data_IF_293113870282
#
_entry.id   IF_293113870282
#
_cell.length_a   1.000
_cell.length_b   1.000
_cell.length_c   1.000
_cell.angle_alpha   90.00
_cell.angle_beta   90.00
_cell.angle_gamma   90.00
#
_symmetry.space_group_name_H-M   'P 1'
#
loop_
_entity.id
_entity.type
_entity.pdbx_description
1 polymer ?
#
# COMPACT_ATOMS: atom_id res chain seq x y z
N UNK A 1 4.28 -10.77 -18.55
CA UNK A 1 3.55 -9.20 -19.33
C UNK A 1 4.81 -8.40 -17.69
N UNK A 2 5.53 -7.78 -17.51
CA UNK A 2 5.39 -6.60 -16.66
C UNK A 2 4.57 -5.91 -16.50
N UNK A 3 4.48 -5.56 -14.95
CA UNK A 3 3.39 -4.87 -14.30
C UNK A 3 3.35 -3.48 -14.82
N UNK A 4 2.81 -2.96 -15.42
CA UNK A 4 3.14 -1.15 -15.26
C UNK A 4 3.69 -0.61 -14.17
N UNK A 5 4.62 -0.10 -14.00
CA UNK A 5 5.60 0.84 -12.76
C UNK A 5 4.55 1.52 -11.92
N UNK A 6 3.75 2.27 -13.00
CA UNK A 6 2.97 3.14 -12.45
C UNK A 6 1.39 3.09 -13.32
N UNK A 7 0.69 3.25 -12.57
CA UNK A 7 -0.66 3.29 -12.61
C UNK A 7 -1.33 5.04 -12.57
N UNK A 8 -2.01 5.39 -13.27
CA UNK A 8 -3.02 7.36 -12.97
C UNK A 8 -4.43 6.51 -12.43
N UNK A 9 -5.14 7.72 -11.65
CA UNK A 9 -6.27 7.20 -11.54
C UNK A 9 -6.77 9.33 -11.56
N UNK A 10 -7.81 8.96 -12.29
CA UNK A 10 -8.85 10.31 -12.45
C UNK A 10 -9.73 10.18 -11.44
N UNK A 11 -9.24 11.09 -10.68
CA UNK A 11 -9.87 11.69 -9.13
C UNK A 11 -11.36 12.25 -9.48
N UNK A 12 -11.80 13.06 -10.94
CA UNK A 12 -13.37 12.98 -11.08
C UNK A 12 -14.11 11.89 -11.21
N UNK A 13 -13.95 10.69 -11.08
CA UNK A 13 -14.82 9.87 -11.11
C UNK A 13 -15.53 9.57 -9.94
N UNK A 14 -14.73 9.52 -8.82
CA UNK A 14 -15.32 9.60 -7.57
C UNK A 14 -15.75 10.75 -6.61
N UNK A 15 -17.05 9.95 -5.60
CA UNK A 15 -17.28 11.59 -4.69
C UNK A 15 -16.13 11.84 -3.80
N UNK A 16 -15.57 10.81 -2.50
CA UNK A 16 -14.30 10.64 -2.12
C UNK A 16 -13.37 10.10 -2.27
N UNK A 17 -12.00 10.42 -2.14
CA UNK A 17 -11.09 9.53 -1.97
C UNK A 17 -10.74 9.39 -0.68
N UNK A 18 -9.73 8.25 -0.20
CA UNK A 18 -9.13 7.91 0.66
C UNK A 18 -7.80 7.05 0.55
N UNK A 19 -6.93 7.58 1.56
CA UNK A 19 -5.98 6.93 1.39
C UNK A 19 -6.02 5.69 2.66
N UNK A 20 -5.35 4.58 2.68
CA UNK A 20 -5.50 3.61 4.16
C UNK A 20 -3.88 3.08 4.00
N UNK A 21 -3.40 3.21 5.84
CA UNK A 21 -1.85 2.64 5.67
C UNK A 21 -2.16 1.27 5.70
N UNK A 22 -0.62 0.56 6.06
CA UNK A 22 -1.01 -1.12 6.06
C UNK A 22 -1.58 -1.78 6.15
N UNK A 23 -2.08 -2.58 5.67
CA UNK A 23 -3.30 -3.43 6.23
C UNK A 23 -2.82 -4.85 7.02
N UNK A 24 -1.65 -5.47 6.66
CA UNK A 24 -1.29 -6.85 7.08
C UNK A 24 -2.53 -7.65 7.83
N UNK A 25 -3.46 -8.38 6.65
CA UNK A 25 -4.88 -9.24 7.08
C UNK A 25 -5.86 -8.31 7.98
N UNK A 26 -5.52 -6.96 8.69
CA UNK A 26 -6.32 -6.62 9.98
C UNK A 26 -7.96 -6.38 8.82
N UNK A 27 -8.85 -6.52 8.33
CA UNK A 27 -9.83 -6.79 7.59
C UNK A 27 -10.96 -5.73 8.42
N UNK A 28 -11.61 -6.56 9.92
CA UNK A 28 -12.25 -6.47 10.29
C UNK A 28 -11.57 -4.80 10.99
N UNK A 29 -10.97 -4.17 11.08
CA UNK A 29 -10.36 -3.12 11.87
C UNK A 29 -10.73 -2.40 10.74
N UNK A 30 -10.55 -2.76 9.04
CA UNK A 30 -10.68 -1.89 8.09
C UNK A 30 -12.28 -0.88 7.49
N UNK A 31 -12.56 -2.59 7.74
CA UNK A 31 -14.45 -2.23 7.63
C UNK A 31 -14.62 -1.24 8.75
N UNK A 32 -14.24 -1.61 10.07
CA UNK A 32 -15.11 -0.96 11.02
C UNK A 32 -14.65 0.81 10.98
N UNK A 33 -12.71 1.17 10.51
CA UNK A 33 -12.73 2.52 9.81
C UNK A 33 -13.25 2.83 9.00
N UNK A 34 -14.21 2.41 7.50
CA UNK A 34 -14.57 2.63 6.88
C UNK A 34 -16.62 3.05 7.33
N UNK A 35 -16.33 2.01 7.77
CA UNK A 35 -17.74 2.40 8.54
C UNK A 35 -17.65 3.84 9.33
N UNK A 36 -17.26 3.99 10.28
CA UNK A 36 -17.36 5.38 11.10
C UNK A 36 -16.99 6.46 9.96
N UNK A 37 -16.36 6.28 8.57
CA UNK A 37 -16.36 7.49 7.94
C UNK A 37 -17.58 7.67 6.74
N UNK A 38 -18.76 6.44 7.23
CA UNK A 38 -19.30 6.26 5.93
C UNK A 38 -18.89 5.97 4.62
N UNK A 39 -17.74 5.09 4.77
CA UNK A 39 -17.41 4.96 2.95
C UNK A 39 -18.65 4.68 2.31
N UNK A 40 -18.84 5.10 1.10
CA UNK A 40 -19.74 4.37 -0.05
C UNK A 40 -19.11 3.24 -0.87
N UNK A 41 -18.78 2.46 -1.44
CA UNK A 41 -18.00 1.62 -1.91
C UNK A 41 -18.85 2.05 -3.36
N UNK A 42 -20.02 2.22 -3.70
CA UNK A 42 -20.51 2.64 -5.19
C UNK A 42 -20.02 3.82 -5.52
N UNK A 43 -19.58 5.01 -4.48
CA UNK A 43 -19.19 6.18 -4.90
C UNK A 43 -18.31 6.54 -4.72
N UNK A 44 -17.17 6.00 -3.86
CA UNK A 44 -15.99 6.49 -3.16
C UNK A 44 -14.83 5.63 -3.50
N UNK A 45 -13.41 6.04 -3.61
CA UNK A 45 -12.30 5.00 -3.33
C UNK A 45 -11.15 5.42 -2.25
N UNK A 46 -11.23 4.00 -2.11
CA UNK A 46 -10.18 3.69 -0.88
C UNK A 46 -8.62 2.95 -1.89
N UNK A 47 -7.24 4.38 -1.63
CA UNK A 47 -6.15 3.55 -1.87
C UNK A 47 -5.87 2.91 -0.84
N UNK A 48 -4.67 2.12 -1.63
CA UNK A 48 -3.66 1.33 -0.56
C UNK A 48 -2.39 1.57 -0.51
N UNK A 49 -1.35 1.71 0.25
CA UNK A 49 -0.14 2.16 0.45
C UNK A 49 0.93 0.70 0.40
N UNK A 50 -0.30 -0.47 0.04
CA UNK A 50 -0.16 -2.06 0.36
C UNK A 50 0.44 -2.48 1.15
N UNK A 51 1.27 -3.77 1.69
CA UNK A 51 1.13 -4.94 2.67
C UNK A 51 -0.55 -4.78 3.29
N UNK A 52 -1.05 -6.02 2.41
CA UNK A 52 -2.45 -6.31 2.56
C UNK A 52 -2.33 -7.03 3.24
N UNK A 53 -1.62 -8.48 3.30
CA UNK A 53 -1.37 -10.20 3.64
C UNK A 53 -0.51 -9.86 4.73
N UNK A 54 0.11 -11.14 5.44
CA UNK A 54 0.73 -11.35 6.36
C UNK A 54 0.51 -10.48 8.25
N UNK A 55 1.44 -11.63 8.87
CA UNK A 55 0.76 -11.29 10.43
C UNK A 55 -0.45 -11.00 10.88
N UNK A 56 -1.76 -10.63 10.40
CA UNK A 56 -2.54 -10.24 10.74
C UNK A 56 -3.89 -11.62 10.65
N UNK A 57 -4.96 -11.49 11.13
CA UNK A 57 -5.73 -12.76 10.93
C UNK A 57 -6.53 -13.07 9.93
N UNK A 58 -6.44 -12.02 8.68
CA UNK A 58 -7.35 -12.22 7.66
C UNK A 58 -6.72 -11.91 6.10
N UNK A 59 -5.21 -12.39 5.94
CA UNK A 59 -4.26 -11.92 4.78
C UNK A 59 -5.18 -12.75 3.77
N UNK A 60 -6.15 -13.46 3.45
CA UNK A 60 -6.91 -14.12 2.20
C UNK A 60 -8.10 -12.58 1.84
N UNK A 61 -8.53 -12.73 3.23
CA UNK A 61 -9.93 -11.33 2.97
C UNK A 61 -8.95 -10.02 2.36
N UNK A 62 -7.82 -9.74 3.09
CA UNK A 62 -7.30 -7.97 2.48
C UNK A 62 -6.62 -8.50 1.20
N UNK A 63 -6.02 -9.57 0.90
CA UNK A 63 -6.07 -9.50 -1.07
C UNK A 63 -7.15 -10.01 -1.81
N UNK A 64 -8.07 -10.35 -1.51
CA UNK A 64 -9.74 -10.00 -2.14
C UNK A 64 -10.03 -8.69 -2.53
N UNK A 65 -9.87 -7.70 -1.75
CA UNK A 65 -9.50 -6.26 -2.02
C UNK A 65 -9.16 -6.10 -3.75
N UNK A 66 -8.31 -6.41 -3.80
CA UNK A 66 -7.44 -6.16 -5.46
C UNK A 66 -8.55 -6.58 -6.23
N UNK A 67 -9.72 -7.36 -5.88
CA UNK A 67 -10.72 -7.52 -7.12
C UNK A 67 -11.81 -6.64 -7.05
N UNK A 68 -11.76 -5.39 -5.82
CA UNK A 68 -13.19 -4.63 -5.87
C UNK A 68 -12.64 -3.08 -6.46
N UNK A 69 -13.86 -3.00 -7.38
CA UNK A 69 -13.92 -1.39 -7.85
C UNK A 69 -13.85 -0.47 -7.30
N UNK A 70 -14.12 -0.40 -5.90
CA UNK A 70 -13.65 0.92 -5.07
C UNK A 70 -12.05 0.77 -4.63
N UNK A 71 -11.47 -0.52 -4.45
CA UNK A 71 -10.35 -0.51 -4.08
C UNK A 71 -9.00 -0.37 -4.86
N UNK A 72 -8.02 0.70 -4.95
CA UNK A 72 -6.68 0.56 -5.34
C UNK A 72 -5.44 0.30 -4.68
N UNK A 73 -4.56 -0.30 -4.84
CA UNK A 73 -3.10 -0.43 -4.10
C UNK A 73 -2.18 -0.55 -4.69
N UNK A 74 -0.94 -0.32 -4.33
CA UNK A 74 0.49 0.05 -4.55
C UNK A 74 0.92 -1.29 -4.19
N UNK A 75 1.97 -2.12 -4.90
CA UNK A 75 2.74 -2.76 -4.78
C UNK A 75 3.24 -3.14 -3.65
N UNK A 76 2.99 -3.77 -2.36
CA UNK A 76 4.36 -3.36 -1.04
C UNK A 76 5.18 -4.68 -1.24
N UNK A 77 6.27 -4.89 -0.05
CA UNK A 77 7.18 -5.66 0.47
C UNK A 77 6.68 -7.13 0.71
N UNK A 78 5.43 -7.00 0.81
CA UNK A 78 4.95 -8.22 1.52
C UNK A 78 4.34 -8.63 0.39
N UNK A 79 4.18 -8.07 -0.75
CA UNK A 79 2.77 -8.49 -1.45
C UNK A 79 4.48 -9.29 -2.81
N UNK A 80 5.52 -8.84 -2.73
CA UNK A 80 6.67 -9.34 -3.26
C UNK A 80 6.90 -10.50 -2.70
N UNK A 81 7.25 -10.73 -1.63
CA UNK A 81 7.75 -11.59 -0.66
C UNK A 81 6.82 -12.57 -0.94
N UNK A 82 5.48 -12.73 -0.99
CA UNK A 82 4.49 -13.53 -1.37
C UNK A 82 4.39 -14.13 -2.80
N UNK A 83 4.87 -13.24 -3.94
CA UNK A 83 5.24 -13.83 -5.08
C UNK A 83 6.16 -14.61 -5.51
N UNK A 84 7.09 -13.88 -5.01
CA UNK A 84 9.19 -14.48 -4.74
C UNK A 84 8.31 -16.30 -4.49
N UNK A 85 7.76 -16.26 -3.05
CA UNK A 85 7.63 -17.43 -2.59
C UNK A 85 6.85 -18.46 -3.35
N UNK A 86 5.70 -18.19 -4.03
CA UNK A 86 4.93 -18.90 -5.33
C UNK A 86 5.56 -19.14 -6.21
N UNK A 87 6.79 -18.64 -6.30
CA UNK A 87 7.57 -19.16 -7.29
C UNK A 87 9.12 -19.88 -6.96
N UNK A 88 8.98 -20.51 -6.01
CA UNK A 88 10.05 -21.01 -4.96
C UNK A 88 11.22 -20.45 -4.63
N UNK A 89 11.06 -18.98 -5.20
CA UNK A 89 12.38 -18.12 -4.59
C UNK A 89 11.45 -17.74 -3.11
N UNK A 90 12.80 -17.76 -2.82
CA UNK A 90 12.75 -16.90 -1.01
C UNK A 90 12.13 -17.37 -0.14
N UNK A 91 10.87 -18.07 -0.12
CA UNK A 91 10.19 -18.98 0.55
C UNK A 91 10.66 -18.63 2.28
N UNK A 92 11.66 -19.11 2.97
CA UNK A 92 12.27 -18.98 4.01
C UNK A 92 12.07 -16.89 4.62
N UNK A 93 12.18 -16.33 3.76
CA UNK A 93 12.24 -15.16 3.77
C UNK A 93 10.63 -14.33 4.03
N UNK A 94 9.94 -14.86 3.18
CA UNK A 94 8.44 -15.14 3.57
C UNK A 94 8.07 -15.50 4.89
N UNK A 95 8.11 -17.03 5.03
CA UNK A 95 8.04 -17.25 6.28
C UNK A 95 8.36 -16.37 7.93
N UNK A 96 9.74 -15.60 7.56
CA UNK A 96 10.30 -14.95 8.86
C UNK A 96 9.71 -13.82 8.83
N UNK A 97 8.77 -12.91 7.99
CA UNK A 97 7.72 -12.32 7.92
C UNK A 97 6.29 -12.18 8.08
N UNK A 98 5.76 -13.21 8.13
CA UNK A 98 4.11 -13.75 8.85
C UNK A 98 3.77 -14.21 7.44
N UNK A 99 4.39 -14.71 6.45
CA UNK A 99 3.39 -15.37 5.47
C UNK A 99 3.16 -16.99 5.75
N UNK A 100 3.64 -17.52 7.04
CA UNK A 100 3.19 -19.10 7.66
C UNK A 100 1.65 -19.39 7.44
N UNK A 101 0.40 -18.24 7.72
CA UNK A 101 -1.05 -18.10 7.08
C UNK A 101 -1.12 -19.18 5.82
N UNK A 102 0.31 -19.02 5.16
CA UNK A 102 -0.79 -19.45 3.58
C UNK A 102 -0.36 -21.01 3.84
N UNK A 103 0.39 -21.42 4.16
CA UNK A 103 1.21 -23.18 4.72
C UNK A 103 -0.07 -23.62 5.12
N UNK A 104 -0.93 -22.95 6.31
CA UNK A 104 -1.62 -23.46 6.88
C UNK A 104 -3.23 -23.40 6.52
N UNK A 105 -3.67 -22.96 5.32
CA UNK A 105 -4.54 -23.14 4.74
C UNK A 105 -5.14 -24.57 4.27
N UNK A 106 -6.53 -24.48 4.46
CA UNK A 106 -6.72 -25.72 3.48
C UNK A 106 -6.41 -26.04 1.92
N UNK A 107 -6.58 -26.62 1.43
CA UNK A 107 -5.76 -26.89 0.00
C UNK A 107 -6.76 -25.77 -1.00
N UNK A 108 -8.14 -25.80 -0.86
CA UNK A 108 -8.83 -25.28 -2.08
C UNK A 108 -8.86 -23.69 -1.41
N UNK A 109 -8.50 -23.40 -0.34
CA UNK A 109 -8.39 -22.01 0.27
C UNK A 109 -7.07 -21.44 -0.25
N UNK A 110 -6.13 -22.35 -0.08
CA UNK A 110 -4.39 -22.04 -0.39
C UNK A 110 -4.42 -21.44 -2.09
N UNK A 111 -5.39 -22.29 -2.57
CA UNK A 111 -5.14 -22.24 -4.60
C UNK A 111 -6.06 -20.92 -4.03
N UNK A 112 -6.90 -20.81 -3.52
CA UNK A 112 -7.46 -19.41 -3.96
C UNK A 112 -6.43 -18.12 -3.49
N UNK A 113 -5.73 -17.99 -1.85
CA UNK A 113 -4.68 -17.25 -2.30
C UNK A 113 -3.88 -17.74 -3.25
N UNK A 114 -3.18 -18.31 -3.22
CA UNK A 114 -2.21 -18.33 -4.45
C UNK A 114 -2.62 -17.42 -5.74
N UNK A 115 -3.67 -17.72 -6.02
CA UNK A 115 -4.55 -17.26 -7.17
C UNK A 115 -4.54 -15.52 -6.50
N UNK A 116 -4.87 -15.30 -5.86
CA UNK A 116 -4.92 -13.73 -5.23
C UNK A 116 -3.30 -13.29 -5.06
N UNK A 117 -2.66 -13.63 -4.75
CA UNK A 117 -1.00 -13.39 -4.59
C UNK A 117 -0.82 -13.30 -5.99
N UNK A 118 -1.24 -14.13 -7.34
CA UNK A 118 -0.33 -13.97 -8.16
C UNK A 118 -1.30 -12.60 -9.01
N UNK A 119 -2.19 -12.47 -8.92
CA UNK A 119 -2.73 -11.10 -8.91
C UNK A 119 -1.99 -9.81 -8.35
N UNK A 120 -1.59 -10.00 -7.65
CA UNK A 120 -0.74 -9.07 -6.98
C UNK A 120 0.51 -8.62 -7.85
N UNK A 121 0.81 -9.64 -8.40
CA UNK A 121 2.26 -9.43 -9.47
C UNK A 121 1.64 -8.26 -10.49
N UNK A 122 0.34 -7.98 -10.19
CA UNK A 122 -0.11 -6.75 -11.36
C UNK A 122 0.17 -5.84 -10.66
N UNK A 123 -0.26 -5.44 -9.49
CA UNK A 123 -0.19 -4.14 -8.91
C UNK A 123 1.03 -3.46 -9.33
N UNK A 124 0.68 -1.55 -9.29
CA UNK A 124 1.77 -0.70 -9.55
C UNK A 124 2.26 -0.51 -8.52
N UNK A 125 3.77 -0.32 -8.23
CA UNK A 125 4.77 0.60 -7.48
C UNK A 125 4.33 1.71 -7.08
N UNK A 126 3.20 2.38 -7.85
CA UNK A 126 3.43 3.84 -7.47
C UNK A 126 2.07 4.25 -8.31
N UNK A 127 1.36 5.34 -7.83
CA UNK A 127 0.05 5.22 -7.92
C UNK A 127 0.10 6.59 -8.07
N UNK A 128 -0.19 7.50 -9.21
CA UNK A 128 -0.49 9.48 -9.33
C UNK A 128 -2.50 9.10 -9.34
N UNK A 129 -2.45 9.90 -8.38
CA UNK A 129 -3.90 10.32 -8.02
C UNK A 129 -4.16 11.78 -8.56
N UNK A 130 -4.84 12.01 -9.85
CA UNK A 130 -5.06 13.35 -10.43
C UNK A 130 -6.39 13.73 -9.02
N UNK A 131 -6.30 14.58 -8.07
CA UNK A 131 -7.37 14.79 -7.14
C UNK A 131 -8.08 16.11 -8.08
N UNK A 132 -9.41 16.73 -7.38
CA UNK A 132 -10.21 17.92 -7.82
C UNK A 132 -9.11 18.75 -7.80
N UNK A 133 -9.33 19.96 -7.82
CA UNK A 133 -8.62 21.58 -7.86
C UNK A 133 -7.05 21.43 -8.78
N UNK A 134 -6.96 20.23 -9.25
CA UNK A 134 -5.46 20.21 -10.05
C UNK A 134 -4.49 19.42 -9.05
N UNK A 135 -4.89 18.88 -7.89
CA UNK A 135 -3.99 18.40 -6.82
C UNK A 135 -2.95 17.32 -7.85
N UNK A 136 -2.18 17.05 -7.42
CA UNK A 136 -1.54 15.61 -7.89
C UNK A 136 -0.91 15.02 -6.52
N UNK A 137 -1.57 13.58 -6.24
CA UNK A 137 -1.03 12.94 -4.90
C UNK A 137 -0.24 11.52 -5.40
N UNK A 138 0.83 11.39 -4.68
CA UNK A 138 0.98 10.05 -5.50
C UNK A 138 1.54 8.96 -4.11
N UNK A 139 1.40 7.99 -3.89
CA UNK A 139 1.29 6.81 -3.36
C UNK A 139 2.54 6.10 -3.61
N UNK A 140 3.29 4.91 -2.92
CA UNK A 140 3.76 4.02 -3.16
C UNK A 140 4.27 3.57 -1.77
N UNK A 141 4.96 2.20 -1.73
CA UNK A 141 5.10 1.92 -0.46
C UNK A 141 5.83 2.27 0.83
N UNK A 142 7.17 1.93 0.33
CA UNK A 142 7.95 2.64 1.17
C UNK A 142 8.96 3.76 1.22
N UNK A 143 9.23 3.92 -0.22
CA UNK A 143 10.07 5.18 -0.43
C UNK A 143 9.55 6.02 -2.27
N UNK A 144 10.03 7.13 -2.46
CA UNK A 144 9.88 7.48 -4.06
C UNK A 144 11.37 7.75 -4.03
N UNK A 145 12.35 6.78 -4.82
CA UNK A 145 13.28 7.31 -4.53
C UNK A 145 14.22 8.13 -5.95
N UNK A 146 13.81 9.18 -5.55
CA UNK A 146 13.80 10.75 -6.23
C UNK A 146 13.77 11.86 -5.38
N UNK A 147 13.80 13.05 -5.59
CA UNK A 147 13.36 14.37 -5.17
C UNK A 147 13.02 15.21 -6.06
N UNK A 148 12.40 14.52 -7.46
CA UNK A 148 11.53 14.78 -9.03
C UNK A 148 10.89 14.01 -9.17
N UNK A 149 9.72 14.15 -9.22
CA UNK A 149 8.29 13.43 -9.47
C UNK A 149 8.14 13.79 -10.98
N UNK A 150 8.18 12.79 -11.79
CA UNK A 150 7.40 12.81 -13.24
C UNK A 150 6.58 11.40 -13.39
N UNK A 151 5.47 10.99 -13.88
CA UNK A 151 4.83 9.97 -14.27
C UNK A 151 5.53 9.44 -15.57
N UNK A 152 6.00 8.36 -15.10
CA UNK A 152 6.82 7.41 -15.69
C UNK A 152 8.42 7.15 -15.75
N UNK A 153 8.66 8.53 -14.88
CA UNK A 153 10.17 8.39 -14.33
C UNK A 153 10.38 6.71 -13.74
N UNK A 154 11.94 6.24 -14.68
CA UNK A 154 12.65 5.10 -14.35
C UNK A 154 12.74 5.07 -12.55
N UNK A 155 12.24 3.74 -11.77
CA UNK A 155 12.23 3.86 -10.59
C UNK A 155 12.82 2.33 -10.05
N UNK A 156 14.36 2.40 -9.35
CA UNK A 156 14.46 0.78 -8.79
C UNK A 156 13.23 0.47 -7.96
N UNK A 157 12.45 -0.86 -8.59
CA UNK A 157 10.96 -1.11 -7.77
C UNK A 157 11.47 -1.90 -6.53
N UNK A 158 12.23 -2.34 -6.45
CA UNK A 158 13.13 -2.87 -4.69
C UNK A 158 13.10 -1.72 -4.30
N UNK A 159 14.11 -0.83 -4.12
CA UNK A 159 13.74 0.44 -3.52
C UNK A 159 12.95 1.03 -2.86
N UNK A 160 11.42 1.37 -4.00
CA UNK A 160 10.22 1.68 -3.92
C UNK A 160 9.87 1.31 -2.89
N UNK A 161 9.66 -0.34 -2.90
CA UNK A 161 9.44 -1.42 -1.52
C UNK A 161 9.71 -1.64 -0.23
N UNK A 162 11.44 -1.14 -0.08
CA UNK A 162 11.84 -1.77 1.08
C UNK A 162 12.42 -0.34 1.35
N UNK A 163 13.04 0.80 0.74
CA UNK A 163 13.70 1.93 1.30
C UNK A 163 13.28 2.44 2.41
N UNK A 164 14.43 2.65 3.55
CA UNK A 164 14.07 3.38 4.56
C UNK A 164 14.64 4.41 4.90
N UNK A 165 15.35 5.14 3.73
CA UNK A 165 16.70 6.38 4.04
C UNK A 165 16.22 7.29 3.95
N UNK A 166 14.82 7.93 3.45
CA UNK A 166 14.17 8.82 3.23
C UNK A 166 13.42 9.08 4.71
N UNK A 167 12.71 8.07 5.17
CA UNK A 167 11.76 8.36 6.48
C UNK A 167 12.94 8.74 7.67
N UNK A 168 14.14 7.87 7.64
CA UNK A 168 15.51 7.69 8.45
C UNK A 168 16.15 9.05 8.49
N UNK A 169 16.42 9.77 7.57
CA UNK A 169 16.45 11.01 7.53
C UNK A 169 15.68 12.33 7.90
N UNK A 170 14.53 11.85 7.88
CA UNK A 170 13.36 12.71 8.13
C UNK A 170 13.23 12.88 9.83
N UNK A 171 13.42 11.69 10.23
CA UNK A 171 13.22 11.51 12.13
C UNK A 171 14.25 12.37 12.45
N UNK A 172 15.51 11.69 11.84
CA UNK A 172 17.04 12.96 12.17
C UNK A 172 16.72 13.80 11.43
N UNK A 173 15.74 14.93 11.25
CA UNK A 173 15.20 16.38 10.88
C UNK A 173 16.10 16.58 9.80
N UNK A 174 16.00 15.83 9.04
CA UNK A 174 17.19 16.38 7.63
C UNK A 174 16.10 15.45 6.48
N UNK A 175 14.59 16.65 5.90
CA UNK A 175 14.26 16.33 5.05
C UNK A 175 13.58 17.59 4.35
N UNK A 176 12.96 17.53 3.24
CA UNK A 176 12.71 18.13 2.13
C UNK A 176 11.67 17.86 1.10
N UNK A 177 10.90 18.30 0.34
CA UNK A 177 9.60 18.15 -0.34
C UNK A 177 10.29 17.13 -1.64
N UNK A 178 9.60 16.68 -1.78
CA UNK A 178 9.71 15.86 -3.52
C UNK A 178 8.99 16.94 -4.33
N UNK A 179 9.66 17.62 -5.40
CA UNK A 179 8.61 18.69 -6.53
C UNK A 179 7.96 17.58 -7.42
N UNK A 180 7.01 17.85 -7.98
CA UNK A 180 6.30 17.49 -9.16
C UNK A 180 5.00 16.67 -8.88
N UNK A 181 4.69 17.11 -7.29
CA UNK A 181 3.48 16.68 -6.87
C UNK A 181 3.25 17.30 -5.54
N UNK A 182 2.31 17.55 -4.99
CA UNK A 182 0.98 18.30 -4.05
C UNK A 182 1.85 17.32 -2.44
N UNK A 183 1.70 15.91 -2.91
CA UNK A 183 1.77 15.14 -1.51
C UNK A 183 2.29 13.56 -1.72
N UNK A 184 3.02 13.18 -1.10
CA UNK A 184 2.99 11.71 -1.17
C UNK A 184 2.89 10.89 -0.23
N UNK A 185 2.34 9.62 0.19
CA UNK A 185 1.89 8.92 1.10
C UNK A 185 2.64 7.62 0.93
N UNK A 186 3.30 7.07 1.90
CA UNK A 186 3.96 5.83 2.24
C UNK A 186 3.20 5.00 3.46
N UNK A 187 3.72 3.79 3.49
CA UNK A 187 3.61 3.36 4.51
C UNK A 187 4.86 2.01 4.80
N UNK A 188 4.81 1.36 4.66
CA UNK A 188 5.97 0.05 5.17
C UNK A 188 6.70 -0.02 6.78
N UNK A 189 7.43 1.50 7.10
CA UNK A 189 7.77 1.82 8.28
C UNK A 189 6.88 2.65 9.28
N UNK A 190 6.36 1.60 10.44
CA UNK A 190 5.44 1.48 11.38
C UNK A 190 6.22 2.56 12.12
N UNK A 191 5.23 3.81 12.72
CA UNK A 191 5.48 5.21 13.24
C UNK A 191 4.10 5.45 14.18
N UNK A 192 3.99 6.20 15.26
CA UNK A 192 3.35 6.60 16.25
C UNK A 192 3.11 7.81 16.65
N UNK A 193 2.89 9.02 16.33
CA UNK A 193 1.12 8.91 15.52
C UNK A 193 2.36 9.08 13.87
N UNK A 194 0.83 8.82 13.00
CA UNK A 194 1.69 9.32 11.53
C UNK A 194 2.21 10.81 11.96
N UNK A 195 2.88 10.68 10.65
CA UNK A 195 3.86 11.33 10.55
C UNK A 195 3.76 13.03 8.88
N UNK A 196 4.17 13.53 8.88
CA UNK A 196 4.54 14.36 8.31
C UNK A 196 5.73 15.32 8.08
N UNK A 197 6.32 15.20 6.76
CA UNK A 197 7.37 16.19 6.57
C UNK A 197 7.31 17.07 5.66
N UNK A 198 7.73 18.10 5.32
CA UNK A 198 7.31 18.64 4.19
C UNK A 198 5.54 18.50 3.07
N UNK A 199 5.89 17.62 2.15
CA UNK A 199 4.91 17.06 1.42
C UNK A 199 4.96 15.46 1.06
N UNK A 200 5.30 14.95 2.40
CA UNK A 200 5.47 13.70 2.92
C UNK A 200 4.63 12.53 3.87
N UNK A 201 4.00 12.22 3.87
CA UNK A 201 3.10 10.90 4.55
C UNK A 201 3.23 10.03 5.13
N UNK A 202 3.83 10.10 6.24
CA UNK A 202 4.23 8.40 6.94
C UNK A 202 2.92 7.71 7.18
N UNK A 203 1.87 6.94 6.83
CA UNK A 203 0.68 6.21 7.43
C UNK A 203 0.27 5.37 7.84
N UNK A 204 1.68 4.23 7.53
CA UNK A 204 1.41 3.05 8.63
C UNK A 204 1.88 3.23 9.59
N UNK A 205 0.78 3.07 10.59
CA UNK A 205 0.66 2.80 12.09
C UNK A 205 0.48 1.81 12.87
N UNK A 206 0.99 0.93 12.73
CA UNK A 206 1.08 -0.06 12.91
C UNK A 206 0.21 -1.09 13.34
N UNK A 207 -0.95 -1.13 12.61
CA UNK A 207 -2.13 -1.42 12.80
C UNK A 207 -2.23 -3.01 13.18
N UNK A 208 -1.61 -4.04 12.83
CA UNK A 208 -1.16 -4.87 13.18
C UNK A 208 -0.73 -5.45 14.05
N UNK A 209 0.26 -4.47 14.89
CA UNK A 209 1.01 -4.52 16.07
C UNK A 209 0.62 -3.67 17.48
N UNK A 210 -0.86 -3.76 16.96
CA UNK A 210 -1.45 -3.21 18.23
C UNK A 210 -1.89 -1.67 18.16
N UNK A 211 -1.26 -1.00 17.13
CA UNK A 211 -1.59 0.51 16.96
C UNK A 211 -2.85 0.75 16.20
N UNK A 212 -3.03 1.77 15.55
CA UNK A 212 -3.96 1.78 14.75
C UNK A 212 -4.01 2.18 13.16
N UNK A 213 -5.03 1.93 12.70
CA UNK A 213 -5.19 1.79 10.98
C UNK A 213 -5.48 3.34 10.67
N UNK A 214 -4.41 3.85 10.18
CA UNK A 214 -4.55 5.33 9.56
C UNK A 214 -5.28 5.28 8.23
N UNK A 215 -6.74 6.07 8.29
CA UNK A 215 -7.02 6.52 6.78
C UNK A 215 -7.28 8.06 6.54
N UNK A 216 -7.10 8.81 5.49
CA UNK A 216 -6.70 9.87 4.88
C UNK A 216 -7.81 10.11 4.20
N UNK A 217 -8.53 11.38 4.37
CA UNK A 217 -9.44 11.96 2.82
C UNK A 217 -8.42 12.62 2.68
N UNK A 218 -8.00 12.27 0.76
CA UNK A 218 -7.83 13.07 -0.29
C UNK A 218 -8.32 13.78 -1.19
N UNK A 219 -9.73 13.68 -1.68
CA UNK A 219 -10.96 14.67 -2.23
C UNK A 219 -11.56 14.38 -1.40
#
# INVERSE_FOLDING_TARGET
MTSALYQRIDGSLYHRIFVVGDLHGCLSLLGHELAKIAFDPQRDLLLSVGDLADRGPDSVGCLRLINEPWFCCVRGNHEQMAIDAIHDENVSRWLRNGGDWFYALEDEVQAQAKGLILQADKLPHVLELNAREGKRIVIAHADYVSDEYFFGKPLDSYETIWNRDRINFALAGRYGPISGADAFYFGHTPVEPALQFANLFYIDTGAVFGGYLTIRQLQ
#
